data_IF_505265009133
#
_entry.id   IF_505265009133
#
_cell.length_a   1.000
_cell.length_b   1.000
_cell.length_c   1.000
_cell.angle_alpha   90.00
_cell.angle_beta   90.00
_cell.angle_gamma   90.00
#
_symmetry.space_group_name_H-M   'P 1'
#
loop_
_entity.id
_entity.type
_entity.pdbx_description
1 polymer ?
#
# COMPACT_ATOMS: atom_id res chain seq x y z
N UNK A 1 7.37 1.88 11.95
CA UNK A 1 8.73 2.66 11.79
C UNK A 1 10.20 1.86 11.29
N UNK A 2 11.08 2.61 10.80
CA UNK A 2 12.05 2.06 10.79
C UNK A 2 12.68 1.54 12.28
N UNK A 3 13.81 0.70 11.91
CA UNK A 3 14.59 0.47 13.37
C UNK A 3 15.10 1.35 13.79
N UNK A 4 16.04 2.61 13.32
CA UNK A 4 15.77 3.71 14.17
C UNK A 4 15.52 4.47 14.84
N UNK A 5 13.91 4.22 14.74
CA UNK A 5 12.84 5.11 15.39
C UNK A 5 12.39 6.17 14.69
N UNK A 6 12.56 5.86 13.47
CA UNK A 6 12.56 6.91 12.48
C UNK A 6 10.80 6.53 10.95
N UNK A 7 9.96 7.39 10.79
CA UNK A 7 9.28 7.36 9.65
C UNK A 7 9.66 7.46 8.68
N UNK A 8 8.95 6.27 7.66
CA UNK A 8 9.51 6.06 6.67
C UNK A 8 8.51 6.20 5.58
N UNK A 9 8.52 6.93 4.41
CA UNK A 9 7.54 7.26 3.68
C UNK A 9 8.37 6.28 2.27
N UNK A 10 7.29 5.67 1.54
CA UNK A 10 7.09 5.50 0.11
C UNK A 10 6.24 5.09 -0.38
N UNK A 11 6.16 5.60 -1.70
CA UNK A 11 5.11 5.33 -3.03
C UNK A 11 4.41 4.43 -2.90
N UNK A 12 3.58 3.72 -2.73
CA UNK A 12 3.18 2.71 -3.80
C UNK A 12 1.88 2.70 -4.74
N UNK A 13 1.62 1.91 -5.82
CA UNK A 13 0.96 2.25 -6.90
C UNK A 13 -0.28 1.42 -6.95
N UNK A 14 -1.19 1.48 -7.40
CA UNK A 14 -2.74 1.30 -7.69
C UNK A 14 -2.74 -0.83 -7.56
N UNK A 15 -1.19 -0.96 -8.66
CA UNK A 15 -0.57 -2.44 -8.75
C UNK A 15 -0.46 -3.20 -7.52
N UNK A 16 -0.13 -2.48 -6.35
CA UNK A 16 0.30 -2.84 -5.21
C UNK A 16 -0.39 -3.17 -3.75
N UNK A 17 -1.66 -2.34 -3.65
CA UNK A 17 -2.58 -2.45 -2.75
C UNK A 17 -4.10 -3.34 -3.06
N UNK A 18 -4.37 -3.93 -2.39
CA UNK A 18 -5.60 -4.17 -2.67
C UNK A 18 -6.87 -4.18 -1.59
N UNK A 19 -8.10 -3.11 -1.56
CA UNK A 19 -8.97 -3.35 -0.22
C UNK A 19 -9.69 -4.91 -0.51
N UNK A 20 -9.71 -5.80 0.61
CA UNK A 20 -10.37 -7.43 0.52
C UNK A 20 -11.80 -7.06 1.26
N UNK A 21 -11.61 -5.88 2.34
CA UNK A 21 -12.68 -5.37 3.00
C UNK A 21 -12.72 -3.94 3.11
N UNK A 22 -14.24 -3.13 3.69
CA UNK A 22 -13.66 -1.60 4.27
C UNK A 22 -12.77 -1.87 5.36
N UNK A 23 -12.05 -3.02 6.21
CA UNK A 23 -11.85 -3.06 7.37
C UNK A 23 -10.21 -3.81 6.91
N UNK A 24 -9.98 -4.29 6.04
CA UNK A 24 -8.64 -5.34 5.35
C UNK A 24 -8.43 -4.97 3.80
N UNK A 25 -7.09 -4.26 3.75
CA UNK A 25 -6.43 -4.51 2.97
C UNK A 25 -5.12 -5.20 2.92
N UNK A 26 -4.74 -5.57 1.86
CA UNK A 26 -3.56 -6.32 1.05
C UNK A 26 -2.52 -5.72 0.68
N UNK A 27 -1.44 -5.60 0.84
CA UNK A 27 -0.10 -4.98 0.12
C UNK A 27 0.74 -6.27 -0.48
N UNK A 28 1.35 -5.97 -1.52
CA UNK A 28 3.06 -6.87 -2.19
C UNK A 28 3.65 -5.33 -2.43
N UNK A 29 4.81 -5.82 -1.79
CA UNK A 29 5.88 -5.20 -1.84
C UNK A 29 7.17 -5.81 -2.53
N UNK A 30 8.00 -4.91 -2.79
CA UNK A 30 9.15 -5.70 -3.29
C UNK A 30 9.91 -5.71 -2.15
N UNK A 31 10.89 -7.20 -2.36
CA UNK A 31 11.70 -7.53 -1.10
C UNK A 31 12.75 -6.61 -0.76
N UNK A 32 13.11 -6.97 0.16
CA UNK A 32 14.81 -6.51 0.63
C UNK A 32 14.38 -4.33 0.78
N UNK A 33 13.15 -4.09 0.45
CA UNK A 33 12.93 -2.36 0.60
C UNK A 33 13.20 -2.35 2.36
N UNK A 34 13.43 -0.79 2.36
CA UNK A 34 13.20 -0.37 3.80
C UNK A 34 11.62 -0.07 4.41
N UNK A 35 10.90 -0.41 3.36
CA UNK A 35 9.46 -0.66 3.87
C UNK A 35 9.10 -2.27 4.25
N UNK A 36 9.44 -3.22 3.59
CA UNK A 36 9.61 -4.58 4.12
C UNK A 36 9.91 -4.50 5.44
N UNK A 37 11.41 -4.42 5.83
CA UNK A 37 12.00 -4.10 7.18
C UNK A 37 11.19 -4.00 7.75
N UNK A 38 10.57 -2.58 7.77
CA UNK A 38 9.76 -1.66 8.69
C UNK A 38 8.84 -2.42 8.93
N UNK A 39 7.79 -3.18 8.43
CA UNK A 39 6.90 -3.49 7.81
C UNK A 39 6.71 -5.13 9.08
N UNK A 40 7.95 -5.90 8.59
CA UNK A 40 7.91 -7.24 9.40
C UNK A 40 8.54 -6.82 10.51
N UNK A 41 9.54 -5.57 11.02
CA UNK A 41 9.74 -5.24 12.32
C UNK A 41 8.71 -4.61 13.29
N UNK A 42 7.62 -3.57 13.08
CA UNK A 42 6.54 -3.33 13.81
C UNK A 42 5.14 -3.48 13.55
N UNK A 43 5.07 -4.05 12.68
CA UNK A 43 4.12 -4.52 11.94
C UNK A 43 3.06 -3.11 11.84
N UNK A 44 3.12 -1.88 11.73
CA UNK A 44 2.70 -0.69 12.21
C UNK A 44 2.89 0.07 10.38
N UNK A 45 2.34 0.71 9.69
CA UNK A 45 1.72 1.68 9.13
C UNK A 45 0.49 2.88 8.59
N UNK A 46 0.92 3.31 8.43
CA UNK A 46 0.16 4.83 7.69
C UNK A 46 -0.31 4.25 6.30
N UNK A 47 -1.21 4.06 5.51
CA UNK A 47 -1.38 4.40 4.34
C UNK A 47 -1.90 5.92 4.12
N UNK A 48 -1.87 6.78 3.22
CA UNK A 48 -2.54 8.07 2.82
C UNK A 48 -3.14 7.69 1.56
N UNK A 49 -4.40 8.40 1.19
CA UNK A 49 -4.99 7.89 -0.04
C UNK A 49 -5.70 9.30 -0.09
N UNK A 50 -6.11 9.80 -1.47
CA UNK A 50 -7.09 10.91 -1.69
C UNK A 50 -7.69 10.70 -2.50
N UNK A 51 -9.18 11.36 -2.08
CA UNK A 51 -10.34 11.44 -2.50
C UNK A 51 -11.42 11.86 -1.80
N UNK A 52 -12.79 12.02 -3.12
CA UNK A 52 -13.70 13.01 -2.80
C UNK A 52 -13.35 14.78 -2.38
N UNK A 53 -11.92 14.51 -2.78
CA UNK A 53 -11.79 16.07 -2.14
C UNK A 53 -11.32 16.44 -0.56
N UNK A 54 -10.61 15.08 0.11
CA UNK A 54 -9.62 14.63 0.88
C UNK A 54 -8.54 14.19 1.08
N UNK A 55 -8.00 14.27 1.98
CA UNK A 55 -7.06 13.11 2.10
C UNK A 55 -7.44 12.79 3.19
N UNK A 56 -6.94 10.96 3.48
CA UNK A 56 -7.22 10.04 4.13
C UNK A 56 -6.60 9.53 4.95
N UNK A 57 -6.04 9.43 5.95
CA UNK A 57 -4.87 8.79 7.21
C UNK A 57 -5.22 7.57 7.84
N UNK A 58 -5.11 6.29 7.06
CA UNK A 58 -5.50 5.19 7.42
C UNK A 58 -4.54 4.43 8.24
N UNK A 59 -4.88 4.32 9.46
CA UNK A 59 -3.91 3.36 10.47
C UNK A 59 -3.82 2.12 10.39
N UNK A 60 -2.68 1.26 9.80
CA UNK A 60 -2.98 -0.09 9.54
C UNK A 60 -1.91 -0.71 10.69
N UNK A 61 -2.45 -2.37 10.71
CA UNK A 61 -1.34 -2.91 11.72
C UNK A 61 -1.44 -4.39 10.43
N UNK A 62 -0.23 -4.74 10.27
CA UNK A 62 -0.40 -5.37 9.14
C UNK A 62 0.44 -6.92 9.77
N UNK A 63 0.80 -8.08 8.88
CA UNK A 63 1.42 -8.87 9.18
C UNK A 63 1.68 -9.90 8.03
N UNK A 64 2.54 -10.35 7.77
CA UNK A 64 3.44 -11.10 6.59
C UNK A 64 2.12 -11.93 6.36
N UNK A 65 1.89 -11.80 4.75
CA UNK A 65 1.16 -13.20 4.38
C UNK A 65 2.31 -14.55 3.89
N UNK A 66 2.21 -15.88 3.95
CA UNK A 66 2.80 -16.99 2.96
C UNK A 66 3.40 -16.44 1.91
N UNK A 67 4.66 -16.78 1.76
CA UNK A 67 5.44 -16.70 0.34
C UNK A 67 3.80 -17.66 -0.66
N UNK A 68 3.72 -17.02 -1.69
CA UNK A 68 3.26 -18.11 -2.46
C UNK A 68 4.05 -18.44 -3.48
N UNK A 69 4.45 -20.19 -3.75
CA UNK A 69 5.13 -21.14 -3.90
C UNK A 69 5.40 -21.02 -6.16
N UNK A 70 3.95 -20.43 -6.89
CA UNK A 70 4.10 -20.13 -8.26
C UNK A 70 3.77 -18.74 -8.05
N UNK A 71 3.96 -17.51 -7.12
CA UNK A 71 3.90 -16.09 -7.98
C UNK A 71 5.13 -15.95 -8.77
N UNK A 72 4.63 -15.24 -10.24
CA UNK A 72 5.57 -14.69 -11.16
C UNK A 72 6.48 -13.55 -10.48
N UNK A 73 5.69 -12.96 -9.70
CA UNK A 73 6.63 -11.82 -9.45
C UNK A 73 6.81 -11.92 -7.98
N UNK A 74 8.00 -12.72 -7.55
CA UNK A 74 8.53 -12.64 -6.02
C UNK A 74 8.46 -11.04 -5.14
N UNK A 75 7.44 -11.18 -4.65
CA UNK A 75 6.80 -10.02 -3.49
C UNK A 75 6.87 -10.69 -2.20
N UNK A 76 7.21 -9.45 -1.39
CA UNK A 76 6.63 -9.98 0.03
C UNK A 76 5.00 -9.06 0.29
N UNK A 77 4.17 -9.91 0.68
CA UNK A 77 2.81 -9.74 0.75
C UNK A 77 2.58 -9.35 2.46
N UNK A 78 1.28 -8.40 2.76
CA UNK A 78 0.91 -8.47 3.39
C UNK A 78 -1.07 -8.34 3.89
N UNK A 79 -1.01 -8.99 5.27
CA UNK A 79 -2.90 -8.92 5.25
C UNK A 79 -2.58 -7.18 6.56
N UNK A 80 -3.20 -6.38 6.07
CA UNK A 80 -3.46 -5.13 6.38
C UNK A 80 -4.80 -4.98 7.55
N UNK A 81 -4.86 -4.46 8.33
CA UNK A 81 -5.74 -4.51 9.33
C UNK A 81 -6.44 -3.01 9.41
N UNK A 82 -7.38 -2.57 9.04
CA UNK A 82 -7.75 -0.80 9.18
C UNK A 82 -7.87 -0.74 11.26
N UNK A 83 -7.00 0.16 11.54
CA UNK A 83 -7.32 0.16 13.30
C UNK A 83 -8.08 1.86 13.13
N UNK A 84 -7.92 3.24 12.13
CA UNK A 84 -8.49 4.03 12.16
C UNK A 84 -7.97 4.64 11.00
N UNK A 85 -9.24 6.15 11.05
CA UNK A 85 -9.47 6.55 9.23
C UNK A 85 -8.96 7.72 9.86
N UNK A 86 -8.36 8.59 8.98
CA UNK A 86 -8.88 10.35 9.67
C UNK A 86 -8.84 10.82 8.18
N UNK A 87 -10.19 11.41 8.21
CA UNK A 87 -9.80 12.16 7.23
C UNK A 87 -9.69 13.96 7.41
N UNK A 88 -9.22 14.54 6.44
CA UNK A 88 -9.05 15.83 6.29
C UNK A 88 -9.04 16.44 5.02
N UNK A 89 -9.81 17.62 5.57
CA UNK A 89 -11.02 17.94 4.08
C UNK A 89 -10.74 19.57 4.95
N UNK A 90 -9.81 20.35 3.91
CA UNK A 90 -9.56 21.86 4.09
C UNK A 90 -10.97 22.75 4.19
N UNK A 91 -11.26 23.63 4.78
CA UNK A 91 -12.41 23.88 4.70
C UNK A 91 -12.20 25.74 3.68
N UNK A 92 -10.60 26.09 3.24
CA UNK A 92 -10.72 27.26 2.59
C UNK A 92 -10.17 26.48 1.02
N UNK A 93 -10.43 25.34 0.62
CA UNK A 93 -9.47 25.23 -0.55
C UNK A 93 -9.90 23.69 -0.73
N UNK A 94 -10.06 23.49 -2.19
CA UNK A 94 -10.64 22.08 -2.26
C UNK A 94 -9.30 21.12 -3.00
N UNK A 95 -9.31 20.32 -2.38
CA UNK A 95 -8.09 19.30 -2.86
C UNK A 95 -8.79 18.72 -4.08
N UNK A 96 -8.03 19.00 -5.52
CA UNK A 96 -8.48 18.73 -6.49
C UNK A 96 -7.90 17.20 -7.24
N UNK A 97 -6.93 17.29 -6.98
CA UNK A 97 -6.03 15.80 -7.19
C UNK A 97 -5.04 15.22 -6.36
N UNK A 98 -4.84 14.04 -5.82
CA UNK A 98 -3.56 13.19 -5.33
C UNK A 98 -2.47 12.82 -5.65
N UNK A 99 -1.61 12.25 -5.83
CA UNK A 99 -0.44 11.91 -6.51
C UNK A 99 -0.45 11.70 -8.01
N UNK A 100 -0.15 11.85 -8.99
CA UNK A 100 0.11 11.68 -10.33
C UNK A 100 1.28 10.69 -10.81
N UNK A 101 0.71 9.60 -11.64
CA UNK A 101 2.13 9.06 -11.93
C UNK A 101 1.83 9.02 -14.02
N UNK A 102 3.22 8.88 -14.46
CA UNK A 102 2.86 8.75 -16.17
C UNK A 102 3.70 7.06 -15.93
N UNK A 103 3.23 6.13 -16.90
CA UNK A 103 3.83 5.00 -16.96
C UNK A 103 4.82 5.29 -18.09
N UNK A 104 6.07 4.70 -18.29
CA UNK A 104 7.12 4.58 -19.54
C UNK A 104 6.30 3.51 -19.89
N UNK A 105 6.13 2.09 -19.69
CA UNK A 105 5.58 1.48 -20.57
C UNK A 105 4.17 1.14 -19.87
N UNK A 106 3.03 1.26 -20.53
CA UNK A 106 1.69 1.32 -19.71
C UNK A 106 1.50 -0.21 -19.99
N UNK A 107 1.48 -0.90 -20.59
CA UNK A 107 1.08 -2.16 -21.05
C UNK A 107 2.05 -3.14 -20.24
N UNK A 108 3.01 -3.47 -20.43
CA UNK A 108 3.88 -4.27 -19.81
C UNK A 108 3.58 -4.17 -17.98
N UNK A 109 3.23 -2.79 -17.67
CA UNK A 109 3.30 -2.44 -16.28
C UNK A 109 1.89 -2.42 -15.96
N UNK A 110 1.12 -2.73 -16.57
CA UNK A 110 -0.59 -3.03 -16.07
C UNK A 110 -0.72 -4.34 -16.48
N UNK A 111 -0.45 -5.15 -17.08
CA UNK A 111 -0.29 -6.42 -17.02
C UNK A 111 0.21 -7.46 -15.76
N UNK A 112 1.59 -6.52 -15.44
CA UNK A 112 2.38 -7.37 -14.36
C UNK A 112 1.47 -6.45 -12.80
N UNK A 113 0.80 -5.41 -12.92
CA UNK A 113 0.18 -5.03 -11.53
C UNK A 113 -1.19 -6.37 -11.29
N UNK A 114 -1.83 -6.18 -12.64
CA UNK A 114 -2.62 -7.24 -12.75
C UNK A 114 -2.53 -8.77 -12.00
N UNK A 115 -1.18 -9.10 -12.13
CA UNK A 115 -1.02 -10.75 -11.60
C UNK A 115 -0.90 -10.31 -10.36
N UNK A 116 0.12 -9.47 -9.69
CA UNK A 116 0.26 -9.13 -8.46
C UNK A 116 -1.19 -8.88 -7.57
N UNK A 117 -2.12 -8.62 -8.23
CA UNK A 117 -3.75 -8.23 -7.97
C UNK A 117 -4.56 -9.24 -7.76
N UNK A 118 -4.27 -9.97 -8.45
CA UNK A 118 -4.54 -11.56 -8.20
C UNK A 118 -3.61 -12.48 -7.52
N UNK A 119 -2.48 -12.21 -7.04
CA UNK A 119 -1.75 -12.99 -5.95
C UNK A 119 -1.99 -12.22 -4.93
N UNK A 120 -2.23 -10.97 -4.42
CA UNK A 120 -3.00 -10.45 -3.45
C UNK A 120 -4.38 -11.06 -3.24
N UNK A 121 -5.42 -11.24 -3.71
CA UNK A 121 -6.27 -12.67 -3.35
C UNK A 121 -6.19 -13.83 -2.87
N UNK A 122 -5.04 -13.86 -3.11
CA UNK A 122 -4.91 -15.26 -2.13
C UNK A 122 -4.25 -15.68 -0.90
#
# INVERSE_FOLDING_TARGET
MTKQGRPHAAMISAGEILAVSSTNLRIALWKNTTTVKSLLHSGQALFIAWHGGAAYYVTLECEALPPLKEAKYERERFSCRVISVKEDRAKYADLTSGPAIQLHEPESVLKRWSETLEELKQ
#
